data_IF_613127328505
#
_entry.id   IF_613127328505
#
_cell.length_a   1.000
_cell.length_b   1.000
_cell.length_c   1.000
_cell.angle_alpha   90.00
_cell.angle_beta   90.00
_cell.angle_gamma   90.00
#
_symmetry.space_group_name_H-M   'P 1'
#
loop_
_entity.id
_entity.type
_entity.pdbx_description
1 polymer ?
#
# COMPACT_ATOMS: atom_id res chain seq x y z
N UNK A 1 19.10 1.75 21.39
CA UNK A 1 18.86 2.49 20.18
C UNK A 1 17.30 3.06 21.00
N UNK A 2 17.42 4.68 20.98
CA UNK A 2 16.02 5.21 21.28
C UNK A 2 15.02 5.79 20.48
N UNK A 3 14.09 4.30 19.83
CA UNK A 3 13.44 5.59 19.25
C UNK A 3 12.28 5.84 19.66
N UNK A 4 12.59 7.17 19.02
CA UNK A 4 11.52 8.50 19.68
C UNK A 4 10.24 8.12 19.35
N UNK A 5 9.47 8.22 19.97
CA UNK A 5 8.13 7.90 20.17
C UNK A 5 7.39 9.38 20.00
N UNK A 6 7.21 9.69 18.56
CA UNK A 6 6.74 10.81 18.23
C UNK A 6 5.45 11.13 18.73
N UNK A 7 4.91 11.83 18.86
CA UNK A 7 3.17 11.96 19.49
C UNK A 7 2.68 11.66 18.28
N UNK A 8 1.71 10.69 18.43
CA UNK A 8 0.09 10.47 17.07
C UNK A 8 -0.83 11.35 17.28
N UNK A 9 -1.26 11.72 16.51
CA UNK A 9 -2.75 12.31 16.84
C UNK A 9 -3.44 10.86 17.27
N UNK A 10 -4.39 11.18 17.70
CA UNK A 10 -5.57 10.32 17.95
C UNK A 10 -5.98 9.24 16.48
N UNK A 11 -5.98 7.90 16.85
CA UNK A 11 -6.47 7.67 15.22
C UNK A 11 -7.22 7.84 14.87
N UNK A 12 -8.19 8.05 13.32
CA UNK A 12 -9.72 7.89 13.03
C UNK A 12 -9.44 6.75 13.33
N UNK A 13 -10.34 6.25 14.77
CA UNK A 13 -10.86 4.69 13.95
C UNK A 13 -11.71 4.13 13.03
N UNK A 14 -12.23 4.93 13.02
CA UNK A 14 -13.24 4.79 11.98
C UNK A 14 -12.85 3.89 10.67
N UNK A 15 -12.12 4.10 10.10
CA UNK A 15 -11.09 3.92 9.04
C UNK A 15 -10.15 2.10 9.04
N UNK A 16 -9.98 1.71 10.73
CA UNK A 16 -9.29 0.70 10.21
C UNK A 16 -10.00 -0.67 11.06
N UNK A 17 -10.86 -0.83 10.30
CA UNK A 17 -12.02 -1.48 11.29
C UNK A 17 -11.32 -3.23 11.62
N UNK A 18 -10.43 -3.78 10.56
CA UNK A 18 -9.67 -4.39 11.06
C UNK A 18 -8.96 -4.76 12.56
N UNK A 19 -9.01 -3.31 12.97
CA UNK A 19 -7.87 -3.07 13.88
C UNK A 19 -9.26 -2.98 15.38
N UNK A 20 -10.28 -2.00 15.04
CA UNK A 20 -10.70 -1.06 16.07
C UNK A 20 -12.49 -2.42 16.26
N UNK A 21 -12.40 -3.21 15.12
CA UNK A 21 -13.87 -3.96 15.17
C UNK A 21 -13.43 -5.23 14.70
N UNK A 22 -12.14 -6.04 15.37
CA UNK A 22 -11.87 -7.32 14.55
C UNK A 22 -12.78 -8.66 14.75
N UNK A 23 -13.77 -8.54 15.08
CA UNK A 23 -14.79 -9.44 15.25
C UNK A 23 -15.56 -9.15 14.14
N UNK A 24 -15.98 -8.12 13.26
CA UNK A 24 -16.80 -7.38 12.55
C UNK A 24 -16.83 -8.45 11.65
N UNK A 25 -17.69 -8.74 10.40
CA UNK A 25 -17.95 -9.78 9.24
C UNK A 25 -17.10 -8.85 8.33
N UNK A 26 -16.78 -7.30 7.93
CA UNK A 26 -15.54 -6.63 7.50
C UNK A 26 -14.05 -7.04 7.71
N UNK A 27 -13.75 -7.33 9.40
CA UNK A 27 -12.35 -7.91 9.44
C UNK A 27 -12.68 -9.37 8.62
N UNK A 28 -13.42 -9.87 9.10
CA UNK A 28 -13.41 -11.17 8.45
C UNK A 28 -12.80 -11.10 7.23
N UNK A 29 -13.80 -10.53 6.58
CA UNK A 29 -13.47 -10.36 4.62
C UNK A 29 -11.77 -10.08 4.84
N UNK A 30 -11.08 -9.27 5.15
CA UNK A 30 -9.57 -8.76 5.01
C UNK A 30 -9.32 -10.15 5.31
N UNK A 31 -9.40 -11.16 7.05
CA UNK A 31 -8.68 -12.23 6.36
C UNK A 31 -8.65 -13.21 5.74
N UNK A 32 -10.05 -12.93 4.68
CA UNK A 32 -9.94 -13.51 3.65
C UNK A 32 -9.34 -13.59 2.72
N UNK A 33 -9.01 -12.29 2.44
CA UNK A 33 -8.36 -11.07 1.58
C UNK A 33 -6.41 -11.90 1.45
N UNK A 34 -6.38 -12.14 2.66
CA UNK A 34 -5.08 -12.60 3.41
C UNK A 34 -4.93 -13.92 3.12
N UNK A 35 -5.70 -14.84 3.65
CA UNK A 35 -5.61 -15.77 3.37
C UNK A 35 -5.66 -16.40 1.52
N UNK A 36 -6.40 -15.55 0.75
CA UNK A 36 -6.51 -16.01 -0.40
C UNK A 36 -4.62 -15.64 -1.24
N UNK A 37 -4.06 -14.84 -0.77
CA UNK A 37 -3.05 -14.01 -0.94
C UNK A 37 -1.74 -15.08 -0.30
N UNK A 38 -1.82 -15.46 0.30
CA UNK A 38 -0.57 -16.55 1.16
C UNK A 38 -1.13 -17.80 0.28
N UNK A 39 -2.06 -18.64 -0.60
CA UNK A 39 -2.35 -19.06 -1.48
C UNK A 39 -1.62 -18.77 -2.99
N UNK A 40 -1.84 -17.18 -3.65
CA UNK A 40 -1.82 -16.94 -4.62
C UNK A 40 0.26 -17.13 -4.14
N UNK A 41 0.69 -16.37 -3.80
CA UNK A 41 2.08 -16.23 -3.27
C UNK A 41 2.82 -17.73 -3.12
N UNK A 42 3.83 -17.46 -3.61
CA UNK A 42 4.67 -18.73 -2.88
C UNK A 42 5.12 -18.90 -1.54
N UNK A 43 4.68 -19.84 -0.57
CA UNK A 43 4.50 -19.45 0.58
C UNK A 43 6.21 -19.58 1.71
N UNK A 44 7.30 -18.83 1.04
CA UNK A 44 8.24 -18.37 1.24
C UNK A 44 8.89 -17.23 0.93
N UNK A 45 8.51 -16.56 0.40
CA UNK A 45 8.84 -15.41 -0.62
C UNK A 45 8.60 -14.32 0.55
N UNK A 46 9.13 -13.10 0.63
CA UNK A 46 9.21 -11.75 0.71
C UNK A 46 8.30 -11.22 -0.39
N UNK A 47 6.95 -10.56 0.26
CA UNK A 47 6.22 -10.04 -0.80
C UNK A 47 6.19 -8.42 -0.83
N UNK A 48 5.84 -8.11 -1.92
CA UNK A 48 5.66 -6.49 -2.42
C UNK A 48 4.76 -6.77 -3.28
N UNK A 49 3.45 -6.39 -2.96
CA UNK A 49 2.17 -5.97 -3.56
C UNK A 49 1.64 -4.82 -3.21
N UNK A 50 1.64 -4.05 -4.90
CA UNK A 50 0.93 -3.29 -4.88
C UNK A 50 -0.88 -3.58 -4.97
N UNK A 51 -1.91 -2.09 -4.54
CA UNK A 51 -2.92 -1.92 -3.93
C UNK A 51 -3.41 -0.21 -5.24
N UNK A 52 -4.10 -1.12 -6.00
CA UNK A 52 -4.44 0.23 -6.95
C UNK A 52 -5.70 0.20 -7.39
N UNK A 53 -6.48 0.76 -8.13
CA UNK A 53 -7.95 0.69 -8.39
C UNK A 53 -7.69 1.41 -10.33
N UNK A 54 -8.74 1.04 -10.67
CA UNK A 54 -9.07 1.82 -12.06
C UNK A 54 -9.09 3.39 -12.13
N UNK A 55 -9.99 3.79 -11.09
CA UNK A 55 -10.01 5.36 -11.07
C UNK A 55 -10.43 5.41 -9.65
N UNK A 56 -10.58 6.95 -9.13
CA UNK A 56 -10.36 7.23 -8.25
C UNK A 56 -11.76 6.61 -6.95
N UNK A 57 -11.65 6.80 -5.89
CA UNK A 57 -12.65 6.46 -4.72
C UNK A 57 -12.77 5.39 -4.60
N UNK A 58 -12.23 4.46 -5.18
CA UNK A 58 -12.72 2.88 -5.10
C UNK A 58 -12.01 1.81 -3.34
N UNK A 59 -11.37 3.02 -3.39
CA UNK A 59 -11.14 2.87 -1.74
C UNK A 59 -10.02 1.70 -1.61
N UNK A 60 -8.83 2.48 -2.14
CA UNK A 60 -7.75 1.42 -2.17
C UNK A 60 -6.92 1.78 -0.65
N UNK A 61 -6.53 3.12 -0.28
CA UNK A 61 -6.00 3.48 0.98
C UNK A 61 -6.69 2.55 2.10
N UNK A 62 -7.91 2.62 2.22
CA UNK A 62 -8.41 2.12 3.36
C UNK A 62 -8.43 0.70 3.13
N UNK A 63 -8.29 0.16 2.04
CA UNK A 63 -8.55 -1.46 1.77
C UNK A 63 -6.38 -1.60 2.11
N UNK A 64 -5.43 -1.07 1.84
CA UNK A 64 -3.90 -1.55 2.19
C UNK A 64 -4.12 -1.52 3.80
N UNK A 65 -4.55 -0.19 4.16
CA UNK A 65 -4.18 -0.13 5.40
C UNK A 65 -5.04 -1.35 6.55
N UNK A 66 -6.45 -1.46 6.34
CA UNK A 66 -6.66 -3.00 6.45
C UNK A 66 -6.12 -4.34 6.37
N UNK A 67 -5.90 -4.37 5.24
CA UNK A 67 -5.44 -5.33 4.95
C UNK A 67 -4.07 -5.74 5.47
N UNK A 68 -3.25 -4.88 5.58
CA UNK A 68 -1.68 -4.45 6.42
C UNK A 68 -2.06 -5.13 8.01
N UNK A 69 -3.14 -4.53 8.71
CA UNK A 69 -3.76 -4.65 9.96
C UNK A 69 -3.73 -6.10 9.89
N UNK A 70 -4.41 -7.04 9.17
CA UNK A 70 -5.21 -8.19 8.85
C UNK A 70 -3.55 -9.07 8.77
N UNK A 71 -3.05 -8.68 7.82
CA UNK A 71 -1.71 -9.44 8.00
C UNK A 71 -0.61 -9.69 9.09
N UNK A 72 -0.52 -8.54 9.71
CA UNK A 72 0.35 -8.31 10.94
C UNK A 72 -0.18 -9.06 12.34
N UNK A 73 -1.54 -8.99 12.39
CA UNK A 73 -2.12 -9.66 13.21
C UNK A 73 -1.56 -11.38 12.81
N UNK A 74 -0.65 -12.06 12.33
CA UNK A 74 -0.23 -13.57 11.84
C UNK A 74 1.26 -13.29 12.20
N UNK A 75 1.09 -11.84 12.85
CA UNK A 75 2.82 -11.79 13.39
C UNK A 75 4.03 -11.48 12.31
N UNK A 76 3.57 -11.10 10.91
CA UNK A 76 4.42 -10.94 10.03
C UNK A 76 4.54 -8.98 10.32
N UNK A 77 5.87 -8.99 10.13
CA UNK A 77 6.11 -8.11 9.75
C UNK A 77 5.80 -7.05 8.50
N UNK A 78 4.74 -5.75 8.61
CA UNK A 78 4.15 -5.39 7.16
C UNK A 78 4.99 -4.05 7.47
N UNK A 79 5.29 -3.23 6.09
CA UNK A 79 5.48 -2.13 5.83
C UNK A 79 4.25 -1.69 4.98
N UNK A 80 3.70 -0.42 5.06
CA UNK A 80 2.97 0.01 4.10
C UNK A 80 3.47 1.35 3.52
N UNK A 81 3.88 1.48 2.54
CA UNK A 81 4.44 2.47 1.73
C UNK A 81 3.33 3.39 0.61
N UNK A 82 3.23 4.73 0.93
CA UNK A 82 1.98 5.87 0.23
C UNK A 82 2.99 5.81 -1.07
N UNK A 83 2.60 5.18 -1.71
CA UNK A 83 3.03 5.32 -3.17
C UNK A 83 2.36 5.92 -4.48
N UNK A 84 0.90 6.71 -3.89
CA UNK A 84 0.26 7.68 -4.02
C UNK A 84 0.64 9.15 -3.89
N UNK A 85 1.47 9.28 -4.76
CA UNK A 85 2.57 11.04 -4.32
C UNK A 85 1.41 12.48 -5.31
N UNK A 86 0.39 11.90 -5.10
CA UNK A 86 -0.57 13.07 -6.09
C UNK A 86 -1.74 13.26 -5.12
N UNK A 87 -1.91 12.28 -4.49
CA UNK A 87 -3.21 12.00 -3.53
C UNK A 87 -3.09 11.60 -2.14
N UNK A 88 -1.95 11.51 -1.35
CA UNK A 88 -1.51 11.27 -0.49
C UNK A 88 -2.44 10.84 1.22
N UNK A 89 -3.36 9.77 1.39
CA UNK A 89 -3.79 9.98 2.31
C UNK A 89 -3.89 9.06 3.33
N UNK A 90 -2.70 7.98 3.04
CA UNK A 90 -2.37 7.15 3.91
C UNK A 90 -1.90 7.95 5.42
N UNK A 91 -1.20 8.18 5.64
CA UNK A 91 -0.72 9.25 6.70
C UNK A 91 -1.89 10.06 7.29
N UNK A 92 -3.37 9.93 6.95
CA UNK A 92 -4.75 10.39 7.14
C UNK A 92 -4.99 9.26 8.55
N UNK A 93 -5.17 8.31 7.68
CA UNK A 93 -5.65 7.06 8.04
C UNK A 93 -4.83 6.27 9.28
N UNK A 94 -3.46 6.23 9.64
CA UNK A 94 -2.68 5.94 10.51
C UNK A 94 -2.41 7.10 11.86
N UNK A 95 -3.15 8.55 11.15
CA UNK A 95 -3.09 9.39 12.45
C UNK A 95 -1.49 9.70 12.59
N UNK A 96 -0.93 10.01 11.52
CA UNK A 96 0.49 10.10 11.53
C UNK A 96 0.65 11.27 10.78
N UNK A 97 2.34 11.48 10.75
CA UNK A 97 2.70 13.07 10.32
C UNK A 97 3.78 12.83 8.84
N UNK A 98 2.75 13.79 7.78
CA UNK A 98 3.08 12.82 6.61
C UNK A 98 4.80 13.90 5.98
N UNK A 99 5.46 14.62 7.34
CA UNK A 99 6.51 15.56 6.96
C UNK A 99 7.81 14.53 5.83
N UNK A 100 8.14 13.84 6.16
CA UNK A 100 9.17 13.03 5.31
C UNK A 100 9.16 11.56 4.85
N UNK A 101 8.95 11.19 3.82
CA UNK A 101 8.44 9.79 3.59
C UNK A 101 9.24 9.59 2.10
N UNK A 102 8.74 8.65 1.49
CA UNK A 102 9.18 7.62 0.19
C UNK A 102 9.63 8.84 -0.95
N UNK A 103 9.26 10.42 -0.95
CA UNK A 103 10.09 11.06 -1.88
C UNK A 103 11.23 11.71 -1.23
N UNK A 104 11.61 11.74 0.25
CA UNK A 104 12.77 12.14 0.57
C UNK A 104 13.62 11.47 0.39
N UNK A 105 13.37 10.08 0.70
CA UNK A 105 14.53 9.00 0.62
C UNK A 105 15.27 8.74 -0.59
N UNK A 106 13.86 8.93 -1.94
CA UNK A 106 14.41 8.52 -3.21
C UNK A 106 15.00 10.09 -3.67
N UNK A 107 14.94 11.02 -3.21
CA UNK A 107 16.00 12.13 -3.32
C UNK A 107 17.49 12.37 -2.51
N UNK A 108 17.48 11.20 -1.61
CA UNK A 108 18.36 10.78 -1.25
C UNK A 108 18.15 12.02 0.31
N UNK A 109 17.76 12.85 0.59
CA UNK A 109 17.22 13.79 1.71
C UNK A 109 17.43 12.87 3.33
N UNK A 110 16.90 11.78 3.21
CA UNK A 110 16.32 11.16 4.37
C UNK A 110 17.26 9.54 4.36
N UNK A 111 17.21 8.79 5.40
CA UNK A 111 17.27 7.34 5.20
C UNK A 111 16.37 6.69 5.78
N UNK A 112 15.74 5.79 5.11
CA UNK A 112 14.90 4.76 5.39
C UNK A 112 14.64 4.63 7.39
N UNK A 113 15.29 4.12 7.72
CA UNK A 113 15.50 4.41 9.97
C UNK A 113 14.94 5.36 9.69
N UNK A 114 14.96 6.92 9.07
CA UNK A 114 14.96 7.78 9.89
C UNK A 114 13.46 8.38 9.48
N UNK A 115 12.78 7.66 8.44
CA UNK A 115 11.24 7.58 7.65
C UNK A 115 10.10 7.46 7.68
N UNK A 116 10.90 5.88 7.46
CA UNK A 116 9.64 5.05 8.32
C UNK A 116 9.12 4.95 10.02
N UNK A 117 7.86 5.36 10.00
CA UNK A 117 7.34 5.20 11.20
C UNK A 117 6.56 4.05 12.03
N UNK A 118 7.15 3.78 13.18
CA UNK A 118 6.21 2.85 13.66
C UNK A 118 4.55 2.72 14.47
N UNK A 119 4.05 2.30 14.09
CA UNK A 119 2.35 2.74 14.28
C UNK A 119 2.07 2.11 15.32
N UNK A 120 1.03 2.66 16.57
CA UNK A 120 0.39 1.64 17.43
C UNK A 120 0.22 0.18 16.96
N UNK A 121 -0.25 0.18 16.34
CA UNK A 121 -0.53 -0.98 15.87
C UNK A 121 0.62 -2.48 15.76
N UNK A 122 0.38 -3.01 16.33
CA UNK A 122 1.96 -4.26 16.56
C UNK A 122 2.35 -4.72 15.15
N UNK A 123 3.74 -4.93 14.71
CA UNK A 123 4.15 -5.25 13.62
C UNK A 123 4.02 -4.30 12.17
N UNK A 124 2.45 -3.32 12.29
CA UNK A 124 2.69 -2.53 11.41
C UNK A 124 3.58 -0.85 11.70
N UNK A 125 4.61 -0.73 10.23
CA UNK A 125 5.23 0.23 9.97
C UNK A 125 4.52 0.93 9.02
N UNK A 126 4.78 2.55 8.88
CA UNK A 126 4.25 3.14 7.42
C UNK A 126 5.43 4.14 7.42
N UNK A 127 5.51 3.67 5.75
CA UNK A 127 6.43 4.92 5.15
C UNK A 127 4.94 6.13 4.48
N UNK A 128 5.53 7.18 4.55
CA UNK A 128 4.54 8.38 4.34
C UNK A 128 4.87 9.02 2.53
N UNK A 129 4.30 9.58 1.78
CA UNK A 129 4.57 9.59 0.59
C UNK A 129 5.79 10.62 0.96
N UNK A 130 5.79 11.70 2.17
CA UNK A 130 6.53 12.86 2.30
C UNK A 130 6.26 13.75 1.76
N UNK A 131 7.33 14.68 0.94
CA UNK A 131 7.27 15.89 0.44
C UNK A 131 6.25 15.72 -0.87
N UNK A 132 6.03 17.18 -1.54
CA UNK A 132 5.20 17.30 -2.54
C UNK A 132 6.29 17.01 -3.73
N UNK A 133 5.98 16.71 -4.55
CA UNK A 133 6.98 16.26 -6.36
C UNK A 133 6.54 16.96 -7.54
N UNK A 134 6.99 17.63 -7.86
CA UNK A 134 6.14 17.64 -9.81
C UNK A 134 6.10 16.10 -10.37
N UNK A 135 7.40 15.67 -10.56
CA UNK A 135 7.38 14.39 -11.47
C UNK A 135 7.37 13.29 -10.98
N UNK A 136 6.17 12.81 -9.68
CA UNK A 136 5.86 11.57 -9.37
C UNK A 136 6.78 10.27 -10.00
N UNK A 137 5.94 9.94 -11.39
CA UNK A 137 6.30 9.08 -12.49
C UNK A 137 7.92 9.02 -12.88
N UNK A 138 8.87 9.97 -13.17
CA UNK A 138 10.21 10.00 -13.08
C UNK A 138 10.80 9.59 -11.53
N UNK A 139 10.36 10.26 -10.54
CA UNK A 139 11.19 10.00 -9.23
C UNK A 139 10.45 8.11 -9.11
N UNK A 140 9.64 7.58 -9.08
CA UNK A 140 9.27 6.39 -9.07
C UNK A 140 10.09 5.45 -9.78
N UNK A 141 10.63 6.03 -10.96
CA UNK A 141 11.75 5.35 -12.05
C UNK A 141 13.10 5.31 -11.60
N UNK A 142 13.62 6.38 -10.84
CA UNK A 142 14.74 6.17 -10.33
C UNK A 142 15.33 4.67 -10.18
N UNK A 143 16.62 4.25 -10.16
CA UNK A 143 17.29 3.34 -9.61
C UNK A 143 17.04 3.32 -7.99
N UNK A 144 16.83 4.44 -7.32
CA UNK A 144 16.82 4.66 -5.98
C UNK A 144 15.25 4.11 -5.16
N UNK A 145 14.57 3.48 -6.25
CA UNK A 145 13.24 2.71 -5.85
C UNK A 145 13.54 1.27 -5.85
N UNK A 146 14.53 1.12 -6.84
CA UNK A 146 14.39 -0.36 -6.61
C UNK A 146 15.84 -1.11 -5.60
N UNK A 147 16.69 0.44 -5.52
CA UNK A 147 17.42 0.32 -3.84
C UNK A 147 16.49 0.15 -2.89
N UNK A 148 15.42 0.96 -2.89
CA UNK A 148 14.49 1.47 -1.50
C UNK A 148 14.03 -0.13 -1.60
N UNK A 149 13.12 -0.93 -2.14
CA UNK A 149 12.77 -2.03 -2.38
C UNK A 149 13.38 -3.40 -2.20
N UNK A 150 14.65 -3.14 -2.51
CA UNK A 150 15.51 -4.38 -1.98
C UNK A 150 16.42 -4.38 -0.57
N UNK A 151 16.13 -3.03 -0.02
CA UNK A 151 16.37 -2.48 1.62
C UNK A 151 14.95 -3.28 2.42
N UNK A 152 13.91 -2.89 1.92
CA UNK A 152 12.73 -3.29 2.83
C UNK A 152 12.46 -4.67 2.93
N UNK A 153 12.75 -5.56 1.75
CA UNK A 153 11.84 -7.12 1.50
C UNK A 153 13.09 -7.28 2.55
N UNK A 154 13.98 -6.85 2.79
CA UNK A 154 15.71 -7.95 3.92
C UNK A 154 14.85 -7.48 5.67
N UNK A 155 14.09 -6.45 5.61
CA UNK A 155 13.57 -6.22 7.16
C UNK A 155 12.26 -6.72 7.07
N UNK A 156 11.23 -6.60 5.91
CA UNK A 156 9.73 -7.37 6.24
C UNK A 156 9.39 -8.26 5.72
N UNK A 157 8.08 -8.77 6.08
CA UNK A 157 8.02 -10.21 5.79
C UNK A 157 6.71 -9.77 4.35
N UNK A 158 6.25 -8.47 4.77
CA UNK A 158 5.05 -7.91 3.20
C UNK A 158 5.29 -6.60 3.79
N UNK A 159 5.33 -5.98 1.96
CA UNK A 159 5.10 -4.52 1.45
C UNK A 159 4.16 -4.67 0.99
N UNK A 160 3.50 -3.51 1.68
CA UNK A 160 2.31 -3.11 0.54
C UNK A 160 2.03 -1.91 0.13
N UNK A 161 2.16 -1.41 -0.94
CA UNK A 161 2.55 0.10 -1.63
C UNK A 161 0.46 0.58 -1.85
N UNK A 162 0.33 1.75 -1.32
CA UNK A 162 -0.77 2.08 -1.53
C UNK A 162 -0.60 2.97 -2.66
N UNK A 163 -1.38 3.15 -4.18
CA UNK A 163 -0.60 3.59 -5.29
C UNK A 163 -1.96 4.09 -5.96
N UNK A 164 -1.27 5.06 -7.04
CA UNK A 164 -2.15 6.03 -7.40
C UNK A 164 -3.33 5.38 -8.87
N UNK A 165 -4.37 5.76 -8.98
CA UNK A 165 -5.41 4.87 -9.95
C UNK A 165 -4.48 4.66 -11.24
N UNK A 166 -4.69 3.37 -11.54
CA UNK A 166 -4.41 2.67 -12.73
C UNK A 166 -4.00 3.20 -14.05
N UNK A 167 -5.31 4.12 -14.50
CA UNK A 167 -6.01 4.37 -15.47
C UNK A 167 -5.89 6.17 -15.93
N UNK A 168 -5.66 6.15 -14.79
CA UNK A 168 -5.29 7.73 -14.67
C UNK A 168 -4.06 8.45 -14.44
N UNK A 169 -2.75 7.79 -13.97
CA UNK A 169 -1.68 8.40 -14.43
C UNK A 169 -1.05 6.94 -14.54
N UNK A 170 0.34 7.13 -15.05
CA UNK A 170 1.49 6.12 -15.28
C UNK A 170 2.25 5.82 -13.98
N UNK A 171 2.00 6.61 -13.57
CA UNK A 171 2.93 6.09 -11.68
C UNK A 171 2.91 4.21 -11.42
N UNK A 172 1.55 4.20 -11.07
CA UNK A 172 1.35 2.68 -10.75
C UNK A 172 2.06 1.98 -11.55
N UNK A 173 1.61 1.51 -12.89
CA UNK A 173 2.44 1.07 -14.15
C UNK A 173 3.93 0.63 -13.86
N UNK A 174 4.75 2.04 -13.62
CA UNK A 174 5.85 2.38 -13.17
C UNK A 174 6.38 1.32 -12.42
N UNK A 175 5.62 1.55 -10.95
CA UNK A 175 5.50 1.22 -9.75
C UNK A 175 5.55 -0.56 -9.94
N UNK A 176 4.56 -1.00 -10.41
CA UNK A 176 4.14 -2.18 -10.90
C UNK A 176 5.25 -3.22 -11.47
N UNK A 177 5.99 -2.98 -12.32
CA UNK A 177 6.95 -3.45 -12.61
C UNK A 177 7.94 -3.91 -11.82
N UNK A 178 8.37 -3.14 -11.08
CA UNK A 178 9.28 -3.46 -9.70
C UNK A 178 8.93 -3.91 -8.40
N UNK A 179 7.19 -4.57 -8.59
CA UNK A 179 7.32 -6.01 -7.76
C UNK A 179 6.72 -6.60 -7.89
N UNK A 180 6.41 -7.83 -7.15
CA UNK A 180 6.04 -9.11 -7.18
C UNK A 180 4.21 -9.05 -7.81
N UNK A 181 3.44 -8.42 -7.36
CA UNK A 181 1.94 -8.44 -8.07
C UNK A 181 1.57 -7.10 -7.52
N UNK A 182 -0.09 -7.10 -8.21
CA UNK A 182 -0.45 -5.95 -8.05
C UNK A 182 -2.19 -6.70 -7.54
N UNK A 183 -2.91 -6.14 -6.96
CA UNK A 183 -3.96 -6.18 -6.33
C UNK A 183 -4.71 -5.11 -7.14
N UNK A 184 -6.04 -5.10 -7.63
CA UNK A 184 -6.98 -4.44 -7.99
C UNK A 184 -8.33 -4.14 -6.87
N UNK A 185 -8.34 -3.20 -6.23
CA UNK A 185 -9.47 -2.66 -5.69
C UNK A 185 -10.66 -1.95 -6.74
N UNK A 186 -12.26 -2.81 -6.84
CA UNK A 186 -13.16 -2.41 -7.03
C UNK A 186 -14.39 -2.18 -6.48
N UNK A 187 -15.14 -0.98 -6.48
CA UNK A 187 -16.19 -0.20 -5.75
C UNK A 187 -17.58 -1.21 -6.75
N UNK A 188 -18.03 -1.98 -5.74
CA UNK A 188 -19.32 -2.39 -6.71
C UNK A 188 -20.32 -1.06 -7.16
N UNK A 189 -20.84 -1.47 -8.27
CA UNK A 189 -22.00 -0.40 -8.64
C UNK A 189 -21.04 0.85 -8.91
N UNK A 190 -20.07 0.91 -8.84
CA UNK A 190 -19.63 2.42 -9.34
C UNK A 190 -18.61 2.00 -10.33
N UNK A 191 -17.36 0.85 -10.32
CA UNK A 191 -16.76 0.68 -11.07
C UNK A 191 -16.89 0.06 -12.80
N UNK A 192 -17.20 0.68 -13.83
CA UNK A 192 -17.46 0.32 -15.14
C UNK A 192 -16.93 -1.10 -15.46
N UNK A 193 -17.37 -2.61 -16.01
CA UNK A 193 -16.18 -3.59 -16.54
C UNK A 193 -15.28 -3.34 -17.32
N UNK A 194 -15.44 -2.20 -18.05
CA UNK A 194 -14.79 -1.96 -19.40
C UNK A 194 -13.71 -1.33 -18.68
N UNK A 195 -13.38 -0.48 -17.73
CA UNK A 195 -12.57 0.00 -16.77
C UNK A 195 -11.68 -0.76 -16.06
N UNK A 196 -12.57 -2.39 -15.54
CA UNK A 196 -12.02 -3.15 -15.38
C UNK A 196 -11.23 -4.31 -16.48
N UNK A 197 -11.22 -4.08 -17.41
CA UNK A 197 -10.76 -4.78 -18.94
C UNK A 197 -9.74 -4.11 -18.87
N UNK A 198 -9.58 -2.93 -19.02
CA UNK A 198 -8.55 -1.79 -19.78
C UNK A 198 -7.52 -1.94 -18.65
N UNK A 199 -7.81 -1.99 -16.99
CA UNK A 199 -6.78 -2.22 -16.11
C UNK A 199 -6.17 -3.29 -16.37
N UNK A 200 -7.00 -3.92 -16.64
CA UNK A 200 -5.91 -5.65 -16.51
C UNK A 200 -5.23 -5.82 -17.82
N UNK A 201 -5.83 -5.18 -18.88
CA UNK A 201 -5.25 -5.20 -20.60
C UNK A 201 -3.49 -3.70 -19.91
N UNK A 202 -3.72 -3.03 -18.99
CA UNK A 202 -2.27 -1.88 -18.83
C UNK A 202 -1.20 -2.70 -17.89
N UNK A 203 -2.00 -3.65 -16.81
CA UNK A 203 -1.28 -4.50 -16.01
C UNK A 203 -0.31 -5.25 -17.11
N UNK A 204 -1.54 -6.09 -17.85
CA UNK A 204 -0.70 -6.97 -18.99
C UNK A 204 0.64 -6.45 -19.69
N UNK A 205 0.42 -4.94 -20.17
CA UNK A 205 1.37 -4.32 -20.93
C UNK A 205 2.88 -3.99 -19.87
N UNK A 206 2.69 -3.93 -18.51
CA UNK A 206 3.23 -3.25 -17.10
C UNK A 206 4.64 -4.91 -16.96
N UNK A 207 4.37 -5.71 -17.83
CA UNK A 207 4.63 -6.94 -17.07
C UNK A 207 4.51 -7.49 -15.82
N UNK A 208 3.29 -6.79 -15.35
CA UNK A 208 3.21 -6.40 -13.62
C UNK A 208 2.20 -7.93 -13.60
N UNK A 209 2.42 -8.62 -12.35
CA UNK A 209 1.72 -9.90 -11.79
C UNK A 209 0.54 -9.58 -11.76
N UNK A 210 -0.58 -9.66 -11.96
CA UNK A 210 -1.83 -9.88 -11.51
C UNK A 210 -2.50 -10.69 -10.73
N UNK A 211 -2.54 -10.65 -9.23
CA UNK A 211 -2.71 -11.46 -7.95
C UNK A 211 -4.75 -11.47 -8.08
N UNK A 212 -4.88 -10.61 -8.67
CA UNK A 212 -6.73 -10.73 -7.92
C UNK A 212 -7.41 -9.18 -8.17
N UNK A 213 -8.73 -9.39 -7.75
CA UNK A 213 -9.48 -8.57 -7.52
C UNK A 213 -10.07 -8.05 -6.49
N UNK A 214 -10.29 -6.97 -5.07
CA UNK A 214 -10.98 -7.27 -4.02
C UNK A 214 -12.33 -6.39 -4.59
N UNK A 215 -13.54 -6.99 -4.30
CA UNK A 215 -14.59 -6.04 -4.50
C UNK A 215 -15.30 -5.30 -2.99
N UNK A 216 -15.19 -4.01 -3.27
CA UNK A 216 -15.57 -3.05 -1.59
C UNK A 216 -16.55 -2.55 -2.47
N UNK A 217 -16.96 -2.25 -1.31
CA UNK A 217 -18.20 -1.45 -1.13
C UNK A 217 -19.58 -2.45 -1.64
N UNK A 218 -19.58 -3.74 -1.38
CA UNK A 218 -21.08 -4.76 -1.76
C UNK A 218 -21.59 -4.65 -0.34
N UNK A 219 -22.88 -4.71 -1.17
CA UNK A 219 -23.87 -4.38 0.39
C UNK A 219 -24.58 -5.37 0.46
#
# INVERSE_FOLDING_TARGET
>A
LILNKKQSRPLDNSNLIAHTAPNSKVAEEYRTIRTNLQFVSEADKKRTIIITSPGYGEGKTITVANLAVSMAQQDERVLVIDADLRTSELHKIFGIENRSGLTNILEGKVTLEKAVIQTEIKNVHVLTSGSEVKNPAELLSLPSMQDLINKVIEQYDVILFDSSPLLEVTDTSILASQCDGVLLVLSCNQTASEAVVEAERVLGLSNSRFLGAILNKKV
#
